data_IF_751259112260
#
_entry.id   IF_751259112260
#
_cell.length_a   1.000
_cell.length_b   1.000
_cell.length_c   1.000
_cell.angle_alpha   90.00
_cell.angle_beta   90.00
_cell.angle_gamma   90.00
#
_symmetry.space_group_name_H-M   'P 1'
#
loop_
_entity.id
_entity.type
_entity.pdbx_description
1 polymer ?
#
# COMPACT_ATOMS: atom_id res chain seq x y z
N UNK A 1 -11.19 -4.54 -2.85
CA UNK A 1 -9.88 -5.42 -2.30
C UNK A 1 -10.46 -6.16 -1.51
N UNK A 2 -11.33 -5.71 -0.71
CA UNK A 2 -11.82 -6.84 0.25
C UNK A 2 -12.89 -8.17 -0.20
N UNK A 3 -13.31 -7.99 -1.51
CA UNK A 3 -13.71 -9.29 -2.15
C UNK A 3 -12.73 -10.12 -3.19
N UNK A 4 -11.70 -8.87 -3.83
CA UNK A 4 -10.91 -9.64 -4.16
C UNK A 4 -9.71 -10.38 -3.92
N UNK A 5 -9.13 -9.93 -2.36
CA UNK A 5 -8.09 -10.25 -2.06
C UNK A 5 -8.54 -11.97 -1.43
N UNK A 6 -9.81 -12.13 -0.79
CA UNK A 6 -9.69 -13.67 -1.36
C UNK A 6 -9.45 -14.81 -2.32
N UNK A 7 -9.96 -14.00 -3.14
CA UNK A 7 -10.16 -14.64 -4.66
C UNK A 7 -8.72 -14.83 -5.84
N UNK A 8 -7.63 -13.65 -5.26
CA UNK A 8 -6.69 -13.79 -5.31
C UNK A 8 -6.06 -14.83 -4.62
N UNK A 9 -6.27 -14.91 -3.37
CA UNK A 9 -5.29 -16.06 -2.29
C UNK A 9 -5.75 -16.95 -3.04
N UNK A 10 -7.34 -17.20 -3.09
CA UNK A 10 -7.53 -19.12 -3.48
C UNK A 10 -6.78 -19.36 -4.81
N UNK A 11 -7.11 -18.31 -6.03
CA UNK A 11 -6.68 -18.39 -6.84
C UNK A 11 -5.03 -19.01 -7.38
N UNK A 12 -4.06 -18.01 -6.83
CA UNK A 12 -2.56 -18.06 -6.60
C UNK A 12 -1.87 -18.87 -5.41
N UNK A 13 -2.29 -18.57 -4.04
CA UNK A 13 -2.20 -19.24 -2.83
C UNK A 13 -2.42 -20.49 -2.42
N UNK A 14 -3.55 -21.23 -3.07
CA UNK A 14 -3.44 -22.57 -3.15
C UNK A 14 -2.69 -23.52 -3.04
N UNK A 15 -1.87 -23.48 -3.56
CA UNK A 15 -0.66 -24.49 -3.44
C UNK A 15 0.60 -24.39 -2.40
N UNK A 16 0.49 -22.75 -1.93
CA UNK A 16 1.51 -23.01 -0.61
C UNK A 16 0.32 -22.71 0.48
N UNK A 17 -0.77 -23.05 0.19
CA UNK A 17 -1.70 -23.20 1.90
C UNK A 17 -1.75 -24.26 2.71
N UNK A 18 -1.67 -24.25 3.91
CA UNK A 18 -2.08 -26.16 4.18
C UNK A 18 -3.50 -26.37 3.37
N UNK A 19 -3.45 -27.73 3.01
CA UNK A 19 -4.54 -28.39 3.05
C UNK A 19 -5.74 -28.52 3.71
N UNK A 20 -5.80 -28.01 4.99
CA UNK A 20 -6.69 -27.89 5.61
C UNK A 20 -7.10 -26.34 5.71
N UNK A 21 -6.19 -25.27 5.68
CA UNK A 21 -6.58 -23.99 5.55
C UNK A 21 -7.92 -23.56 4.81
N UNK A 22 -9.11 -22.95 5.49
CA UNK A 22 -10.37 -22.60 5.45
C UNK A 22 -10.31 -21.28 5.83
N UNK A 23 -10.03 -20.43 4.73
CA UNK A 23 -10.21 -19.38 4.64
C UNK A 23 -11.88 -18.53 5.17
N UNK A 24 -11.78 -17.92 6.32
CA UNK A 24 -13.17 -17.46 6.57
C UNK A 24 -13.30 -16.08 5.67
N UNK A 25 -14.02 -16.22 4.55
CA UNK A 25 -13.85 -15.29 3.14
C UNK A 25 -14.95 -14.01 3.69
N UNK A 26 -15.85 -14.54 4.80
CA UNK A 26 -17.12 -13.76 4.67
C UNK A 26 -16.79 -12.46 6.16
N UNK A 27 -16.06 -13.75 7.33
CA UNK A 27 -15.58 -12.93 8.63
C UNK A 27 -14.20 -11.96 8.41
N UNK A 28 -13.21 -12.39 7.14
CA UNK A 28 -12.03 -11.73 6.54
C UNK A 28 -12.92 -10.30 6.36
N UNK A 29 -13.97 -10.52 5.57
CA UNK A 29 -14.92 -9.03 4.50
C UNK A 29 -14.88 -8.11 5.47
N UNK A 30 -15.54 -8.95 6.80
CA UNK A 30 -15.77 -7.88 7.66
C UNK A 30 -15.44 -7.28 8.53
N UNK A 31 -14.76 -7.98 8.70
CA UNK A 31 -13.30 -7.15 9.38
C UNK A 31 -12.28 -6.50 8.78
N UNK A 32 -12.00 -6.42 7.30
CA UNK A 32 -11.25 -5.55 6.63
C UNK A 32 -12.04 -4.13 6.23
N UNK A 33 -13.59 -4.56 5.97
CA UNK A 33 -15.00 -3.38 6.38
C UNK A 33 -14.78 -2.35 7.42
N UNK A 34 -14.51 -3.24 8.41
CA UNK A 34 -14.97 -2.55 9.58
C UNK A 34 -13.18 -1.58 9.96
N UNK A 35 -12.47 -2.01 9.64
CA UNK A 35 -10.81 -1.35 9.82
C UNK A 35 -11.02 -0.44 8.21
N UNK A 36 -11.89 -0.47 7.48
CA UNK A 36 -11.92 0.26 6.34
C UNK A 36 -12.53 2.01 6.66
N UNK A 37 -13.53 1.10 6.75
CA UNK A 37 -15.34 2.23 7.04
C UNK A 37 -15.06 2.79 8.43
N UNK A 38 -15.00 2.12 9.56
CA UNK A 38 -14.46 3.25 10.62
C UNK A 38 -14.20 4.05 10.69
N UNK A 39 -12.73 4.47 10.50
CA UNK A 39 -12.24 4.93 10.24
C UNK A 39 -12.59 6.20 9.47
N UNK A 40 -12.80 5.80 8.10
CA UNK A 40 -13.34 6.42 7.66
C UNK A 40 -14.78 7.85 8.15
N UNK A 41 -15.93 6.92 8.15
CA UNK A 41 -16.74 7.38 8.88
C UNK A 41 -15.99 8.64 10.17
N UNK A 42 -15.42 7.89 11.58
CA UNK A 42 -15.07 8.91 12.34
C UNK A 42 -14.34 10.15 11.65
N UNK A 43 -13.95 9.95 10.78
CA UNK A 43 -12.87 11.35 10.07
C UNK A 43 -13.72 12.10 9.06
N UNK A 44 -15.65 11.36 8.62
CA UNK A 44 -16.09 12.47 7.67
C UNK A 44 -17.24 12.43 9.59
N UNK A 45 -17.33 12.49 10.00
CA UNK A 45 -17.88 12.75 11.52
C UNK A 45 -16.99 14.36 12.12
N UNK A 46 -15.71 13.80 12.27
CA UNK A 46 -14.81 15.10 12.23
C UNK A 46 -15.12 16.55 11.52
N UNK A 47 -14.56 16.38 10.18
CA UNK A 47 -15.28 17.41 9.58
C UNK A 47 -16.07 17.74 9.42
N UNK A 48 -17.07 17.29 9.84
CA UNK A 48 -18.78 17.97 10.03
C UNK A 48 -18.65 18.18 11.14
N UNK A 49 -18.06 18.11 12.20
CA UNK A 49 -18.86 18.78 13.43
C UNK A 49 -17.74 19.58 14.25
N UNK A 50 -16.41 19.33 13.84
CA UNK A 50 -15.53 20.13 13.91
C UNK A 50 -14.26 20.30 12.67
N UNK A 51 -15.09 21.38 11.64
CA UNK A 51 -14.33 21.67 10.14
C UNK A 51 -12.67 22.34 10.98
N UNK A 52 -13.25 23.31 11.72
CA UNK A 52 -11.73 23.64 12.23
C UNK A 52 -10.68 23.21 12.30
N UNK A 53 -10.79 22.14 13.23
CA UNK A 53 -9.75 21.19 13.62
C UNK A 53 -9.66 19.55 12.63
N UNK A 54 -10.60 19.85 11.74
CA UNK A 54 -10.81 18.40 10.93
C UNK A 54 -8.90 18.55 10.37
N UNK A 55 -8.40 19.42 9.88
CA UNK A 55 -6.81 19.59 9.76
C UNK A 55 -5.77 19.46 10.44
N UNK A 56 -6.25 19.34 11.40
CA UNK A 56 -4.81 19.34 12.69
C UNK A 56 -5.40 17.72 12.69
N UNK A 57 -6.42 17.06 13.18
CA UNK A 57 -6.48 16.28 13.40
C UNK A 57 -5.52 15.24 12.24
N UNK A 58 -6.06 15.51 11.00
CA UNK A 58 -5.53 14.79 9.99
C UNK A 58 -3.90 14.98 10.04
N UNK A 59 -3.12 15.75 10.09
CA UNK A 59 -2.50 16.31 9.78
C UNK A 59 -1.34 15.06 11.35
N UNK A 60 -2.00 15.52 12.43
CA UNK A 60 -1.76 14.15 13.47
C UNK A 60 -1.89 12.72 13.71
N UNK A 61 -2.65 12.68 12.86
CA UNK A 61 -3.00 10.95 12.14
C UNK A 61 -1.90 10.93 11.16
N UNK A 62 -1.94 11.45 9.99
CA UNK A 62 -0.31 11.09 9.76
C UNK A 62 0.54 10.92 9.96
N UNK A 63 1.24 11.72 11.02
CA UNK A 63 2.09 11.51 11.98
C UNK A 63 2.37 10.85 12.76
N UNK A 64 1.65 10.39 13.76
CA UNK A 64 1.24 9.02 14.81
C UNK A 64 1.48 7.95 13.71
N UNK A 65 0.95 7.83 12.64
CA UNK A 65 1.01 6.38 11.77
C UNK A 65 2.31 6.18 11.03
N UNK A 66 3.11 7.58 10.62
CA UNK A 66 4.27 7.30 10.02
C UNK A 66 5.45 6.99 11.84
N UNK A 67 4.99 7.52 12.78
CA UNK A 67 5.67 7.26 13.92
C UNK A 67 5.60 5.52 14.16
N UNK A 68 4.02 5.52 14.33
CA UNK A 68 3.40 4.10 14.21
C UNK A 68 4.83 2.60 13.56
N UNK A 69 4.69 2.63 12.10
CA UNK A 69 5.42 2.49 11.41
C UNK A 69 6.92 2.41 11.53
N UNK A 70 7.48 3.47 11.68
CA UNK A 70 8.75 3.36 12.28
C UNK A 70 9.13 2.52 13.31
N UNK A 71 8.38 2.73 14.32
CA UNK A 71 8.61 2.07 15.67
C UNK A 71 8.38 0.11 15.62
N UNK A 72 6.94 0.19 14.34
CA UNK A 72 7.11 -1.52 14.83
C UNK A 72 7.92 -1.73 13.51
N UNK A 73 8.72 -1.21 12.50
CA UNK A 73 10.35 -1.34 11.88
C UNK A 73 11.16 -1.41 12.16
N UNK A 74 11.30 -0.91 13.27
CA UNK A 74 12.59 -0.66 14.30
C UNK A 74 12.66 -1.23 15.23
N UNK A 75 11.53 -2.10 15.62
CA UNK A 75 11.29 -3.07 17.18
C UNK A 75 11.47 -4.02 16.35
N UNK A 76 10.85 -4.56 14.96
CA UNK A 76 10.91 -5.91 14.32
C UNK A 76 12.41 -6.15 13.67
N UNK A 77 13.24 -4.97 13.42
CA UNK A 77 14.84 -5.36 13.17
C UNK A 77 15.54 -5.17 14.49
N UNK A 78 15.37 -4.86 15.36
CA UNK A 78 15.99 -4.78 16.63
C UNK A 78 15.86 -6.20 17.45
N UNK A 79 14.74 -6.64 17.61
CA UNK A 79 14.48 -7.97 18.32
C UNK A 79 14.60 -9.00 17.11
N UNK A 80 15.28 -8.82 16.19
CA UNK A 80 15.84 -10.34 14.97
C UNK A 80 15.13 -10.64 14.44
N UNK A 81 13.74 -10.13 14.40
CA UNK A 81 12.10 -10.86 14.12
C UNK A 81 12.81 -10.90 12.42
N UNK A 82 13.01 -9.55 12.14
CA UNK A 82 13.58 -9.10 10.26
C UNK A 82 15.10 -9.28 10.57
N UNK A 83 15.97 -10.17 9.79
CA UNK A 83 16.32 -10.26 9.17
C UNK A 83 16.85 -9.91 7.77
N UNK A 84 17.15 -8.68 7.37
CA UNK A 84 17.24 -8.27 5.66
C UNK A 84 18.20 -8.98 4.70
N UNK A 85 19.23 -9.50 5.77
CA UNK A 85 20.32 -9.81 5.15
C UNK A 85 20.14 -11.33 4.40
N UNK A 86 19.52 -11.81 5.45
CA UNK A 86 19.03 -13.12 5.65
C UNK A 86 18.32 -13.89 3.91
N UNK A 87 17.38 -12.75 4.03
CA UNK A 87 16.76 -12.76 2.91
C UNK A 87 17.24 -12.62 1.12
N UNK A 88 17.98 -12.34 1.17
CA UNK A 88 19.47 -11.91 -0.29
C UNK A 88 18.60 -10.84 -0.49
N UNK A 89 18.99 -10.62 -2.01
CA UNK A 89 18.66 -9.80 -2.96
C UNK A 89 17.33 -9.62 -3.13
N UNK A 90 16.87 -10.86 -4.09
CA UNK A 90 15.74 -11.13 -4.68
C UNK A 90 14.69 -10.11 -4.05
N UNK A 91 14.02 -10.58 -2.84
CA UNK A 91 12.89 -10.00 -2.70
C UNK A 91 12.89 -8.20 -2.81
N UNK A 92 14.55 -7.43 -2.13
CA UNK A 92 14.26 -6.27 -2.47
C UNK A 92 13.92 -5.93 -4.01
N UNK A 93 14.78 -6.34 -4.87
CA UNK A 93 14.94 -6.36 -6.10
C UNK A 93 13.66 -6.20 -6.71
N UNK A 94 12.88 -7.20 -6.32
CA UNK A 94 11.46 -7.68 -6.85
C UNK A 94 10.35 -6.45 -6.44
N UNK A 95 10.27 -6.12 -5.58
CA UNK A 95 10.13 -4.87 -4.46
C UNK A 95 9.97 -4.00 -5.08
N UNK A 96 10.88 -3.06 -5.49
CA UNK A 96 11.28 -1.89 -6.50
C UNK A 96 10.74 -2.07 -7.72
N UNK A 97 11.29 -3.51 -8.13
CA UNK A 97 10.77 -3.16 -9.49
C UNK A 97 9.30 -3.76 -9.94
N UNK A 98 8.62 -4.08 -8.92
CA UNK A 98 7.01 -4.38 -8.93
C UNK A 98 6.55 -2.77 -8.90
N UNK A 99 7.27 -1.99 -7.66
CA UNK A 99 6.74 -0.88 -7.41
C UNK A 99 6.75 0.41 -8.83
N UNK A 100 7.82 0.60 -9.15
CA UNK A 100 8.21 1.15 -10.65
C UNK A 100 7.59 0.46 -11.81
N UNK A 101 7.35 -0.66 -12.09
CA UNK A 101 6.58 -1.02 -12.93
C UNK A 101 5.74 -0.07 -12.73
N UNK A 102 4.64 -0.68 -11.50
CA UNK A 102 3.22 0.10 -11.64
C UNK A 102 3.48 1.84 -11.27
N UNK A 103 4.10 2.21 -10.88
CA UNK A 103 4.53 3.90 -11.25
C UNK A 103 4.13 4.18 -12.35
N UNK A 104 5.01 3.80 -13.11
CA UNK A 104 5.27 4.37 -14.61
C UNK A 104 5.17 3.35 -15.61
N UNK A 105 4.44 2.43 -15.95
CA UNK A 105 3.59 2.11 -17.01
C UNK A 105 2.20 2.42 -16.58
N UNK A 106 1.60 2.40 -15.28
CA UNK A 106 -0.27 2.69 -15.58
C UNK A 106 -0.28 4.40 -15.87
N UNK A 107 0.63 5.26 -15.84
CA UNK A 107 0.23 7.07 -16.26
C UNK A 107 0.08 6.15 -18.07
N UNK A 108 1.32 5.36 -18.69
CA UNK A 108 0.62 5.12 -20.34
C UNK A 108 -0.10 4.48 -20.74
N UNK A 109 -0.67 3.22 -20.04
CA UNK A 109 -1.69 2.84 -20.23
C UNK A 109 -2.85 3.47 -19.67
N UNK A 110 -3.09 4.53 -19.08
CA UNK A 110 -3.96 5.17 -19.09
C UNK A 110 -4.68 5.92 -19.86
N UNK A 111 -2.98 6.34 -20.39
CA UNK A 111 -3.11 7.54 -21.59
C UNK A 111 -4.11 6.93 -23.23
N UNK A 112 -2.99 5.52 -23.32
CA UNK A 112 -4.38 4.71 -24.14
C UNK A 112 -5.51 4.47 -24.06
N UNK A 113 -5.86 4.48 -22.74
CA UNK A 113 -7.30 4.57 -22.90
C UNK A 113 -8.24 6.42 -22.93
N UNK A 114 -7.07 6.68 -23.12
CA UNK A 114 -8.10 8.26 -23.19
C UNK A 114 -7.94 9.31 -21.91
N UNK A 115 -7.09 8.89 -20.77
CA UNK A 115 -7.67 9.23 -19.49
C UNK A 115 -6.89 10.53 -18.91
N UNK A 116 -7.58 11.49 -18.68
CA UNK A 116 -6.82 12.65 -18.09
C UNK A 116 -5.02 12.74 -17.35
N UNK A 117 -4.26 13.97 -17.65
CA UNK A 117 -3.28 13.58 -17.20
C UNK A 117 -3.52 13.50 -15.54
N UNK A 118 -4.45 14.02 -15.30
CA UNK A 118 -4.91 14.28 -13.74
C UNK A 118 -5.26 12.83 -13.21
N UNK A 119 -6.20 11.96 -13.74
CA UNK A 119 -6.33 10.40 -13.73
C UNK A 119 -5.18 9.67 -13.65
N UNK A 120 -4.29 9.99 -14.52
CA UNK A 120 -3.08 9.35 -14.64
C UNK A 120 -2.32 9.10 -13.67
N UNK A 121 -1.99 10.10 -12.85
CA UNK A 121 -1.18 10.27 -11.20
C UNK A 121 -2.24 9.97 -10.62
N UNK A 122 -3.13 10.14 -10.49
CA UNK A 122 -3.90 9.19 -9.50
C UNK A 122 -4.62 8.29 -8.83
N UNK A 123 -4.10 7.47 -10.28
CA UNK A 123 -4.04 6.14 -10.03
C UNK A 123 -2.94 5.20 -10.38
N UNK A 124 -1.92 6.29 -11.16
CA UNK A 124 -0.59 5.61 -10.72
C UNK A 124 -0.23 5.64 -9.03
N UNK A 125 -0.27 6.81 -8.92
CA UNK A 125 -0.49 6.80 -6.78
C UNK A 125 -1.15 5.70 -6.64
N UNK A 126 -2.52 5.82 -6.34
CA UNK A 126 -3.39 4.26 -5.71
C UNK A 126 -3.22 3.37 -6.10
N UNK A 127 -2.68 2.74 -7.53
CA UNK A 127 -1.85 1.53 -7.49
C UNK A 127 -0.75 1.03 -7.06
N UNK A 128 -0.11 2.45 -7.35
CA UNK A 128 1.74 1.94 -6.65
C UNK A 128 1.41 2.32 -4.75
N UNK A 129 0.83 3.32 -4.52
CA UNK A 129 0.92 2.93 -2.81
C UNK A 129 -0.37 2.70 -2.39
N UNK A 130 -0.42 1.73 -1.89
CA UNK A 130 -1.59 0.89 -1.80
C UNK A 130 -1.50 0.24 -0.33
N UNK A 131 -2.49 -0.22 0.68
CA UNK A 131 -2.54 -0.18 1.65
C UNK A 131 -2.11 -1.15 2.22
N UNK A 132 -0.71 -1.03 2.62
CA UNK A 132 -0.25 -1.94 3.56
C UNK A 132 -0.25 -2.71 4.83
N UNK A 133 -1.78 -1.93 5.12
CA UNK A 133 -2.22 -2.31 6.68
C UNK A 133 -2.77 -3.46 6.29
N UNK A 134 -3.52 -3.88 5.31
CA UNK A 134 -4.45 -4.59 5.18
C UNK A 134 -3.54 -5.86 5.04
N UNK A 135 -2.26 -5.86 4.37
CA UNK A 135 -1.06 -6.93 4.39
C UNK A 135 -0.69 -7.49 5.60
N UNK A 136 -0.73 -6.27 6.08
CA UNK A 136 0.06 -6.65 7.68
C UNK A 136 -1.47 -7.46 9.28
N UNK A 137 -2.42 -7.22 8.57
CA UNK A 137 -3.47 -7.30 9.02
C UNK A 137 -2.91 -9.13 9.00
N UNK A 138 -3.73 -9.33 7.42
CA UNK A 138 -3.48 -10.71 6.91
C UNK A 138 -2.23 -11.26 7.30
N UNK A 139 -1.06 -11.20 7.47
CA UNK A 139 0.19 -11.88 8.09
C UNK A 139 -0.09 -12.24 9.51
N UNK A 140 -0.47 -11.28 10.44
CA UNK A 140 -0.80 -11.12 11.19
C UNK A 140 -1.87 -12.09 11.97
N UNK A 141 -2.96 -12.27 11.18
CA UNK A 141 -4.25 -13.20 11.57
C UNK A 141 -3.60 -14.63 10.95
N UNK A 142 -3.20 -14.67 9.55
CA UNK A 142 -3.11 -15.96 9.01
C UNK A 142 -1.68 -16.87 9.44
N UNK A 143 -0.67 -15.92 9.09
CA UNK A 143 0.29 -16.59 9.81
C UNK A 143 0.99 -16.47 11.19
N UNK A 144 0.19 -16.31 12.71
CA UNK A 144 0.65 -16.46 13.47
C UNK A 144 1.62 -17.32 14.12
N UNK A 145 2.80 -17.10 14.58
CA UNK A 145 4.03 -17.63 14.96
C UNK A 145 4.58 -18.71 13.99
N UNK A 146 4.59 -18.32 12.93
CA UNK A 146 5.33 -19.10 11.51
C UNK A 146 6.16 -18.39 11.19
N UNK A 147 7.56 -19.24 10.80
CA UNK A 147 8.78 -18.40 10.44
C UNK A 147 8.62 -18.02 9.27
N UNK A 148 7.31 -18.39 8.37
CA UNK A 148 7.19 -17.21 7.12
C UNK A 148 6.91 -16.25 7.17
N UNK A 149 5.78 -15.89 8.54
CA UNK A 149 5.35 -14.43 8.58
C UNK A 149 6.49 -13.23 9.14
N UNK A 150 7.71 -13.84 9.30
CA UNK A 150 8.60 -13.08 9.20
C UNK A 150 9.28 -12.69 8.11
N UNK A 151 9.24 -13.48 6.92
CA UNK A 151 9.10 -12.97 5.54
C UNK A 151 8.03 -12.56 4.66
N UNK A 152 6.98 -12.39 4.83
CA UNK A 152 6.14 -11.89 4.67
C UNK A 152 5.90 -10.22 5.21
N UNK A 153 6.34 -10.36 6.54
CA UNK A 153 6.44 -9.09 7.08
C UNK A 153 7.15 -8.12 6.67
N UNK A 154 8.50 -8.85 6.27
CA UNK A 154 9.85 -7.65 5.94
C UNK A 154 9.21 -7.34 4.39
N UNK A 155 8.10 -7.96 3.35
CA UNK A 155 7.95 -7.95 2.03
C UNK A 155 7.29 -6.77 2.44
N UNK A 156 6.20 -6.66 3.12
CA UNK A 156 5.16 -6.00 3.74
C UNK A 156 5.95 -4.24 3.70
N UNK A 157 7.01 -4.71 4.53
CA UNK A 157 7.26 -3.13 5.14
C UNK A 157 8.10 -2.18 4.13
N UNK A 158 9.10 -3.56 3.53
CA UNK A 158 9.66 -3.29 2.39
C UNK A 158 9.25 -2.41 1.42
N UNK A 159 8.07 -2.96 1.06
CA UNK A 159 6.95 -2.20 0.07
C UNK A 159 6.45 -0.95 0.57
N UNK A 160 6.33 -1.32 1.91
CA UNK A 160 5.25 0.28 2.31
C UNK A 160 6.59 1.63 2.09
N UNK A 161 7.45 0.97 2.76
CA UNK A 161 9.01 1.91 2.85
C UNK A 161 9.51 2.66 1.29
N UNK A 162 9.30 1.50 0.14
CA UNK A 162 9.94 1.97 -1.24
C UNK A 162 8.60 2.75 -1.93
N UNK A 163 7.78 2.41 -1.74
CA UNK A 163 6.23 2.46 -2.70
C UNK A 163 6.61 3.98 -2.54
N UNK A 164 6.21 4.75 -1.92
CA UNK A 164 6.14 6.59 -1.66
C UNK A 164 7.48 6.69 -2.31
N UNK A 165 8.52 6.66 -1.66
CA UNK A 165 9.69 7.10 -2.64
C UNK A 165 9.78 7.02 -3.94
N UNK A 166 8.64 6.10 -4.83
CA UNK A 166 9.04 5.55 -6.33
C UNK A 166 8.07 6.55 -6.65
N UNK A 167 7.13 7.45 -6.01
CA UNK A 167 6.22 7.67 -6.92
C UNK A 167 6.43 9.45 -6.40
N UNK A 168 6.93 9.85 -5.57
CA UNK A 168 7.33 11.26 -5.55
C UNK A 168 8.08 11.75 -6.66
N UNK A 169 9.20 11.33 -7.66
CA UNK A 169 9.72 12.33 -8.80
C UNK A 169 8.54 12.25 -9.53
N UNK A 170 7.27 11.02 -9.82
CA UNK A 170 6.25 11.47 -11.05
C UNK A 170 5.11 12.69 -10.24
N UNK A 171 5.26 12.71 -9.31
CA UNK A 171 4.36 14.14 -8.45
C UNK A 171 5.16 15.13 -8.52
N UNK A 172 6.25 15.07 -8.33
CA UNK A 172 6.99 16.24 -8.89
C UNK A 172 6.83 17.24 -10.08
N UNK A 173 7.39 16.07 -11.08
CA UNK A 173 7.53 15.67 -12.65
C UNK A 173 6.06 16.79 -12.91
N UNK A 174 4.76 16.78 -12.19
CA UNK A 174 3.78 16.56 -12.91
C UNK A 174 3.46 18.19 -12.39
N UNK A 175 3.65 18.32 -11.02
CA UNK A 175 3.65 19.97 -10.22
C UNK A 175 4.46 20.83 -11.10
N UNK A 176 5.56 20.62 -12.20
CA UNK A 176 6.11 21.19 -12.72
C UNK A 176 5.44 21.35 -14.24
N UNK A 177 4.33 21.05 -14.47
CA UNK A 177 3.77 20.85 -15.69
C UNK A 177 3.95 19.92 -16.57
N UNK A 178 5.17 18.45 -16.25
CA UNK A 178 5.73 17.53 -16.86
C UNK A 178 3.91 16.72 -17.18
N UNK A 179 3.68 16.15 -18.89
CA UNK A 179 2.44 15.17 -18.46
C UNK A 179 3.67 14.22 -18.12
N UNK A 180 2.91 12.89 -17.41
CA UNK A 180 3.25 11.59 -16.96
C UNK A 180 3.73 10.45 -17.97
N UNK A 181 3.29 10.63 -18.55
CA UNK A 181 2.86 9.78 -19.92
C UNK A 181 4.21 10.28 -21.08
N UNK A 182 4.35 11.36 -21.42
CA UNK A 182 5.21 11.88 -22.49
C UNK A 182 7.24 12.25 -21.83
N UNK A 183 6.85 12.90 -20.63
CA UNK A 183 8.20 13.78 -20.38
C UNK A 183 8.64 14.88 -20.64
N UNK A 184 7.07 15.75 -21.18
CA UNK A 184 7.03 16.69 -21.80
C UNK A 184 6.08 17.82 -21.20
N UNK A 185 6.39 19.31 -21.67
CA UNK A 185 5.82 20.13 -20.71
C UNK A 185 4.33 20.34 -21.15
N UNK A 186 3.26 20.38 -20.40
CA UNK A 186 2.17 21.07 -21.00
C UNK A 186 2.00 22.44 -21.55
N UNK A 187 1.93 22.37 -23.01
CA UNK A 187 1.63 23.63 -23.76
C UNK A 187 0.52 24.35 -22.50
N UNK A 188 0.83 25.94 -22.34
CA UNK A 188 -0.14 26.22 -21.64
C UNK A 188 -1.87 26.45 -22.36
N UNK A 189 -3.03 26.32 -22.07
CA UNK A 189 -3.98 26.41 -22.45
C UNK A 189 -4.82 27.46 -22.14
#
# INVERSE_FOLDING_TARGET
CALTAPIVLRLFASEFLPTDFALPIGRLAIEIAAYLIAPLLVGMVIQRVWPKHAQAVCDWSVRLSILAIVLIAGSSLGTGRIKPFDYGIVPPLAVITYATIHAYATPHLLRVLGRTDADQIALAVEVTVRNSSIALLLVGRFFPGQPEQAQVLYVCLLYAGVATPIVLPLLYLHRRGFSPALGRARRPS
#
